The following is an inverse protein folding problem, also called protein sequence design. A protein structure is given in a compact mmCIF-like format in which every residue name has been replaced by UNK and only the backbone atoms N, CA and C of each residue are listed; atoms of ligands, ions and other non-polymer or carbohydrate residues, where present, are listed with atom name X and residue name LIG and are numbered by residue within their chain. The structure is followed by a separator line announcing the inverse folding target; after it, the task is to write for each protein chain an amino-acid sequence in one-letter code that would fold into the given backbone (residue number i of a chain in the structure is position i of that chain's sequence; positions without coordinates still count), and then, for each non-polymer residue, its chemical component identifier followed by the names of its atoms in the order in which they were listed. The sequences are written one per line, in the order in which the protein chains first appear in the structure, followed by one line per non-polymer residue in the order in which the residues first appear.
data_IF_157168157914
#
_entry.id   IF_157168157914
#
_cell.length_a   1.000
_cell.length_b   1.000
_cell.length_c   1.000
_cell.angle_alpha   90.00
_cell.angle_beta   90.00
_cell.angle_gamma   90.00
#
_symmetry.space_group_name_H-M   'P 1'
#
loop_
_entity.id
_entity.type
_entity.pdbx_description
1 polymer ?
#
# COMPACT_ATOMS: atom_id res chain seq x y z
N UNK A 1 9.56 12.75 2.74
CA UNK A 1 8.58 11.70 3.20
C UNK A 1 9.54 10.57 4.49
N UNK A 2 8.92 11.06 5.63
CA UNK A 2 9.01 9.91 6.68
C UNK A 2 8.57 9.09 6.72
N UNK A 3 8.73 7.32 7.31
CA UNK A 3 7.77 6.74 7.39
C UNK A 3 8.29 5.82 7.97
N UNK A 4 7.80 4.98 9.24
CA UNK A 4 7.95 3.36 9.56
C UNK A 4 7.68 2.48 9.51
N UNK A 5 8.43 1.58 9.56
CA UNK A 5 8.03 -0.05 8.47
C UNK A 5 8.52 -1.34 9.27
N UNK A 6 7.83 -2.35 9.39
CA UNK A 6 8.47 -3.16 10.28
C UNK A 6 7.83 -4.76 9.08
N UNK A 7 8.79 -5.59 9.25
CA UNK A 7 8.95 -6.70 8.68
C UNK A 7 8.34 -8.19 9.11
N UNK A 8 7.66 -8.74 8.91
CA UNK A 8 7.38 -10.00 9.44
C UNK A 8 7.18 -11.13 8.65
N UNK A 9 8.38 -11.80 8.97
CA UNK A 9 8.59 -13.21 8.25
C UNK A 9 8.09 -14.35 8.68
N UNK A 10 7.45 -15.44 8.00
CA UNK A 10 7.26 -16.56 8.29
C UNK A 10 7.13 -17.34 7.72
N UNK A 11 7.28 -18.95 7.66
CA UNK A 11 7.47 -20.00 7.02
C UNK A 11 6.54 -19.87 5.09
N UNK A 12 5.91 -19.39 5.17
CA UNK A 12 4.63 -19.27 4.18
C UNK A 12 4.18 -17.63 4.25
N UNK A 13 4.49 -16.41 4.51
CA UNK A 13 4.21 -15.62 4.29
C UNK A 13 5.29 -14.26 4.85
N UNK A 14 4.78 -13.18 3.96
CA UNK A 14 5.53 -12.04 4.86
C UNK A 14 4.55 -10.94 4.41
N UNK A 15 4.47 -10.35 6.01
CA UNK A 15 3.98 -9.20 6.07
C UNK A 15 4.59 -8.03 6.04
N UNK A 16 4.50 -7.17 5.17
CA UNK A 16 5.38 -5.51 5.66
C UNK A 16 4.30 -4.19 6.01
N UNK A 17 4.16 -3.98 6.87
CA UNK A 17 3.95 -2.65 7.53
C UNK A 17 4.29 -1.06 7.53
N UNK A 18 3.62 0.07 7.36
CA UNK A 18 3.84 1.26 7.04
C UNK A 18 3.15 1.97 7.86
N UNK A 19 3.83 2.77 8.42
CA UNK A 19 3.44 4.36 8.73
C UNK A 19 3.98 5.53 8.23
N UNK A 20 3.48 6.46 7.51
CA UNK A 20 3.51 7.65 6.83
C UNK A 20 3.66 8.70 7.93
N UNK A 21 5.08 9.27 9.04
CA UNK A 21 4.90 9.84 9.99
C UNK A 21 4.75 11.63 9.27
N UNK A 22 5.42 11.26 8.15
CA UNK A 22 5.15 12.74 7.54
C UNK A 22 5.36 12.71 6.31
N UNK A 23 4.94 13.36 5.84
CA UNK A 23 4.98 13.65 4.12
C UNK A 23 4.78 14.77 3.55
N UNK A 24 5.31 15.86 2.56
CA UNK A 24 5.82 17.25 2.12
C UNK A 24 4.63 16.82 0.73
N UNK A 25 4.50 15.71 0.39
CA UNK A 25 3.49 15.68 -1.14
C UNK A 25 2.89 16.55 -1.25
N UNK A 26 2.22 17.57 -0.23
CA UNK A 26 1.10 18.54 0.33
C UNK A 26 -0.43 17.57 -0.01
N UNK A 27 -0.76 16.36 -0.59
CA UNK A 27 -2.08 15.44 -0.91
C UNK A 27 -2.52 14.56 0.24
N UNK A 28 -1.16 13.84 1.01
CA UNK A 28 -1.56 13.20 2.30
C UNK A 28 -1.41 13.28 3.73
N UNK A 29 -2.18 13.52 4.32
CA UNK A 29 -1.95 14.26 5.88
C UNK A 29 -1.60 13.04 6.70
N UNK A 30 -2.26 11.34 6.12
CA UNK A 30 -2.06 10.60 7.04
C UNK A 30 -1.77 9.08 6.08
N UNK A 31 -1.18 7.84 5.84
CA UNK A 31 -0.92 6.92 5.54
C UNK A 31 -0.74 5.46 6.28
N UNK A 32 -1.06 4.94 6.59
CA UNK A 32 -0.99 3.59 7.16
C UNK A 32 -1.07 2.25 6.59
N UNK A 33 -0.36 1.59 6.51
CA UNK A 33 -1.17 0.00 5.89
C UNK A 33 -0.06 -1.45 5.81
N UNK A 34 -0.52 -2.06 5.06
CA UNK A 34 0.00 -3.61 5.14
C UNK A 34 0.18 -4.04 3.79
N UNK A 35 1.14 -4.80 3.69
CA UNK A 35 0.91 -5.64 2.33
C UNK A 35 1.46 -6.93 2.68
N UNK A 36 0.47 -8.10 2.53
CA UNK A 36 0.46 -9.74 2.67
C UNK A 36 1.52 -10.17 1.47
N UNK A 37 2.72 -10.63 1.71
CA UNK A 37 3.29 -11.77 0.54
C UNK A 37 2.36 -13.30 1.31
N UNK A 38 1.53 -13.88 0.78
CA UNK A 38 1.59 -15.72 1.23
C UNK A 38 1.68 -16.54 -0.26
N UNK A 39 2.84 -17.75 0.37
CA UNK A 39 2.32 -18.59 -0.38
C UNK A 39 1.30 -19.13 -0.74
N UNK A 40 0.66 -19.67 -1.94
CA UNK A 40 -0.97 -20.12 -2.41
C UNK A 40 -0.61 -21.29 -3.40
N UNK A 41 -0.80 -22.50 -3.21
CA UNK A 41 -0.49 -23.59 -4.33
C UNK A 41 0.74 -23.49 -4.36
N UNK A 42 1.62 -24.44 -5.27
CA UNK A 42 2.81 -24.65 -5.53
C UNK A 42 3.89 -23.97 -6.38
N UNK A 43 3.12 -22.93 -7.05
CA UNK A 43 3.90 -21.68 -8.07
C UNK A 43 2.83 -20.33 -7.69
N UNK A 44 1.61 -19.90 -6.67
CA UNK A 44 0.79 -18.64 -6.83
C UNK A 44 1.84 -17.73 -5.32
N UNK A 45 1.39 -16.83 -5.44
CA UNK A 45 1.88 -16.40 -4.57
C UNK A 45 0.29 -14.79 -5.01
N UNK A 46 -0.39 -15.01 -3.46
CA UNK A 46 -1.51 -13.90 -3.28
C UNK A 46 -1.09 -12.98 -2.51
N UNK A 47 -1.08 -11.45 -3.33
CA UNK A 47 -0.65 -10.52 -2.42
C UNK A 47 -2.37 -9.78 -1.97
N UNK A 48 -1.86 -9.36 -0.99
CA UNK A 48 -3.02 -8.49 -0.43
C UNK A 48 -2.51 -7.33 0.35
N UNK A 49 -3.32 -6.11 -0.47
CA UNK A 49 -2.90 -4.61 0.34
C UNK A 49 -3.83 -4.32 0.53
N UNK A 50 -3.28 -3.63 1.85
CA UNK A 50 -4.33 -2.79 2.67
C UNK A 50 -3.79 -1.54 3.31
N UNK A 51 -4.75 -0.54 3.23
CA UNK A 51 -4.41 1.05 3.48
C UNK A 51 -5.31 1.70 3.55
N UNK A 52 -5.27 2.46 4.94
CA UNK A 52 -5.88 3.64 5.54
C UNK A 52 -5.20 5.01 5.42
N UNK A 53 -5.97 5.95 4.31
CA UNK A 53 -5.60 7.22 4.18
C UNK A 53 -6.27 8.24 4.09
N UNK A 54 -5.86 9.21 4.91
CA UNK A 54 -6.26 10.61 4.85
C UNK A 54 -5.61 11.51 3.68
N UNK A 55 -6.47 12.04 3.22
CA UNK A 55 -6.15 12.77 2.02
C UNK A 55 -6.48 14.47 2.33
N UNK A 56 -5.63 14.80 1.76
CA UNK A 56 -5.54 16.53 1.38
C UNK A 56 -5.79 16.94 -0.18
N UNK A 57 -6.38 17.92 -0.74
CA UNK A 57 -6.25 18.37 -1.76
C UNK A 57 -6.52 20.18 -1.59
N UNK A 58 -5.77 20.92 -1.95
CA UNK A 58 -5.47 22.78 -1.93
C UNK A 58 -6.23 23.21 -0.52
N UNK A 59 -5.08 21.80 0.68
CA UNK A 59 -5.55 22.68 2.26
C UNK A 59 -6.80 21.64 2.69
N UNK A 60 -7.59 21.57 1.68
CA UNK A 60 -9.03 20.84 2.16
C UNK A 60 -8.73 19.26 2.61
N UNK A 61 -9.53 18.54 3.67
CA UNK A 61 -9.73 17.14 3.42
C UNK A 61 -10.86 16.72 2.68
N UNK A 62 -10.27 15.69 1.80
CA UNK A 62 -10.91 14.88 0.37
C UNK A 62 -11.84 13.70 1.38
N UNK A 63 -13.05 13.77 1.12
CA UNK A 63 -13.90 13.27 1.15
C UNK A 63 -13.65 11.20 1.29
N UNK A 64 -13.82 10.28 1.66
CA UNK A 64 -13.81 9.48 1.24
C UNK A 64 -14.06 8.13 0.30
N UNK A 65 -14.55 8.75 -0.31
CA UNK A 65 -15.74 8.27 -1.45
C UNK A 65 -14.16 8.77 -2.47
N UNK A 66 -14.25 9.69 -2.37
CA UNK A 66 -12.87 10.66 -3.63
C UNK A 66 -11.58 9.79 -3.65
N UNK A 67 -11.45 9.78 -1.89
CA UNK A 67 -9.98 9.50 -2.06
C UNK A 67 -9.78 7.76 -2.32
N UNK A 68 -10.85 6.64 -2.15
CA UNK A 68 -11.01 5.80 -2.66
C UNK A 68 -10.92 5.29 -4.15
N UNK A 69 -11.47 6.24 -4.90
CA UNK A 69 -11.54 6.50 -6.42
C UNK A 69 -10.50 6.79 -7.27
N UNK A 70 -9.73 7.78 -6.20
CA UNK A 70 -8.35 8.21 -6.70
C UNK A 70 -7.05 7.32 -6.50
N UNK A 71 -7.27 6.57 -5.32
CA UNK A 71 -6.14 5.46 -4.94
C UNK A 71 -6.25 4.35 -5.69
N UNK A 72 -7.24 3.72 -6.16
CA UNK A 72 -7.73 2.60 -6.82
C UNK A 72 -7.09 2.28 -7.89
N UNK A 73 -6.17 3.24 -8.96
CA UNK A 73 -5.59 3.12 -9.48
C UNK A 73 -3.83 2.82 -9.20
N UNK A 74 -3.64 3.65 -8.71
CA UNK A 74 -2.32 3.89 -7.66
C UNK A 74 -2.42 2.43 -6.96
N UNK A 75 -3.13 2.17 -6.23
CA UNK A 75 -2.69 0.37 -5.73
C UNK A 75 -2.71 -0.83 -7.20
N UNK A 76 -3.72 -0.49 -8.16
CA UNK A 76 -3.60 -1.70 -9.04
C UNK A 76 -2.37 -1.71 -9.98
N UNK A 77 -1.67 -0.54 -10.10
CA UNK A 77 -0.23 -0.23 -10.48
C UNK A 77 1.36 -0.74 -10.00
N UNK A 78 0.73 -0.73 -8.51
CA UNK A 78 1.45 -1.31 -7.72
C UNK A 78 1.37 -2.84 -7.61
N UNK A 79 0.14 -3.54 -7.53
CA UNK A 79 -0.09 -4.77 -8.12
C UNK A 79 0.34 -5.05 -9.26
N UNK A 80 0.76 -4.78 -10.05
CA UNK A 80 1.02 -4.77 -11.52
C UNK A 80 2.50 -4.81 -11.44
N UNK A 81 3.41 -3.93 -10.70
CA UNK A 81 4.76 -3.82 -11.22
C UNK A 81 5.06 -5.12 -10.23
N UNK A 82 4.64 -5.80 -9.37
CA UNK A 82 4.85 -6.64 -8.44
C UNK A 82 4.60 -8.32 -9.56
N UNK A 83 3.40 -8.43 -10.22
CA UNK A 83 3.37 -8.89 -11.53
C UNK A 83 4.67 -9.30 -12.34
N UNK A 84 4.68 -7.79 -12.95
CA UNK A 84 5.93 -7.37 -14.17
C UNK A 84 7.47 -7.83 -13.68
N UNK A 85 7.74 -7.89 -11.94
CA UNK A 85 8.77 -7.32 -11.68
C UNK A 85 9.19 -9.28 -11.31
N UNK A 86 8.19 -10.07 -11.25
CA UNK A 86 8.29 -11.81 -11.36
C UNK A 86 7.99 -12.41 -12.80
N UNK A 87 7.99 -12.07 -13.63
CA UNK A 87 7.95 -12.41 -15.16
C UNK A 87 9.58 -12.09 -15.67
N UNK A 88 10.24 -12.96 -16.21
CA UNK A 88 11.57 -12.84 -16.24
C UNK A 88 11.75 -12.14 -18.28
#
# INVERSE_FOLDING_TARGET
MTKLEEIVYEENRSNVFWKVIFSDNGSTEMDLGSVEFRAFEHNFVVVTFHSAHRLRMFGLKIPPALAKSSLRSVFRDHLRHYRDQLLP
#
